data_IF_597422476289
#
_entry.id   IF_597422476289
#
_cell.length_a   1.000
_cell.length_b   1.000
_cell.length_c   1.000
_cell.angle_alpha   90.00
_cell.angle_beta   90.00
_cell.angle_gamma   90.00
#
_symmetry.space_group_name_H-M   'P 1'
#
loop_
_entity.id
_entity.type
_entity.pdbx_description
1 polymer ?
#
# COMPACT_ATOMS: atom_id res chain seq x y z
N UNK A 1 -17.46 42.34 11.86
CA UNK A 1 -15.99 41.72 11.40
C UNK A 1 -15.95 40.38 12.32
N UNK A 2 -16.55 39.67 11.72
CA UNK A 2 -16.70 38.15 12.29
C UNK A 2 -15.27 37.39 12.54
N UNK A 3 -15.41 37.07 13.23
CA UNK A 3 -13.95 36.21 13.99
C UNK A 3 -14.38 34.46 13.34
N UNK A 4 -13.14 33.97 12.85
CA UNK A 4 -13.32 32.24 12.42
C UNK A 4 -12.71 31.84 13.44
N UNK A 5 -13.49 31.70 14.51
CA UNK A 5 -12.71 30.75 15.71
C UNK A 5 -12.25 29.30 15.16
N UNK A 6 -11.40 28.87 15.42
CA UNK A 6 -10.87 27.72 14.28
C UNK A 6 -11.13 26.03 15.12
N UNK A 7 -12.26 26.06 16.08
CA UNK A 7 -12.50 24.78 16.88
C UNK A 7 -12.81 23.62 16.33
N UNK A 8 -13.35 23.47 15.23
CA UNK A 8 -13.87 22.87 14.21
C UNK A 8 -12.38 21.83 13.94
N UNK A 9 -11.91 22.22 13.35
CA UNK A 9 -10.79 21.77 12.69
C UNK A 9 -9.62 21.02 13.85
N UNK A 10 -9.31 21.38 15.05
CA UNK A 10 -9.20 20.45 15.64
C UNK A 10 -9.70 19.10 16.15
N UNK A 11 -10.92 18.92 16.32
CA UNK A 11 -11.56 18.38 16.74
C UNK A 11 -12.13 17.31 16.01
N UNK A 12 -11.78 17.49 14.57
CA UNK A 12 -12.38 16.69 13.57
C UNK A 12 -10.73 15.94 13.46
N UNK A 13 -10.17 16.95 13.51
CA UNK A 13 -8.48 15.68 13.57
C UNK A 13 -8.19 15.11 14.12
N UNK A 14 -8.59 14.98 15.86
CA UNK A 14 -8.79 14.33 16.93
C UNK A 14 -9.19 13.45 16.87
N UNK A 15 -10.64 13.08 16.17
CA UNK A 15 -11.59 12.07 15.64
C UNK A 15 -11.22 11.10 14.78
N UNK A 16 -10.12 11.60 13.78
CA UNK A 16 -9.82 10.98 12.78
C UNK A 16 -8.47 9.88 13.07
N UNK A 17 -7.69 10.46 14.02
CA UNK A 17 -6.84 9.62 14.77
C UNK A 17 -6.95 8.90 15.46
N UNK A 18 -7.97 9.42 16.42
CA UNK A 18 -8.46 8.71 17.30
C UNK A 18 -8.78 6.94 16.76
N UNK A 19 -9.56 7.63 15.35
CA UNK A 19 -10.51 6.07 14.79
C UNK A 19 -9.51 5.30 14.09
N UNK A 20 -8.34 6.27 13.64
CA UNK A 20 -6.97 5.49 12.90
C UNK A 20 -6.47 4.64 14.17
N UNK A 21 -6.17 5.48 15.30
CA UNK A 21 -5.42 4.63 16.44
C UNK A 21 -6.54 3.22 16.96
N UNK A 22 -8.02 3.39 16.82
CA UNK A 22 -8.61 2.19 17.23
C UNK A 22 -8.19 1.10 16.24
N UNK A 23 -8.43 1.48 14.86
CA UNK A 23 -8.26 0.88 13.47
C UNK A 23 -7.02 -0.58 13.29
N UNK A 24 -5.60 0.42 13.95
CA UNK A 24 -4.61 -0.25 14.92
C UNK A 24 -4.32 -1.09 15.42
N UNK A 25 -5.31 -0.72 16.23
CA UNK A 25 -4.97 -1.72 17.84
C UNK A 25 -6.18 -2.99 17.55
N UNK A 26 -7.03 -2.69 17.01
CA UNK A 26 -8.18 -3.97 16.53
C UNK A 26 -7.97 -4.83 15.77
N UNK A 27 -7.45 -3.93 14.44
CA UNK A 27 -7.07 -4.47 13.09
C UNK A 27 -5.87 -4.67 12.30
N UNK A 28 -4.85 -4.38 13.92
CA UNK A 28 -3.24 -4.84 12.58
C UNK A 28 -3.14 -6.35 12.36
N UNK A 29 -3.95 -7.42 12.78
CA UNK A 29 -3.82 -8.42 12.35
C UNK A 29 -4.63 -9.29 11.00
N UNK A 30 -4.91 -7.87 10.63
CA UNK A 30 -5.52 -8.08 9.19
C UNK A 30 -4.27 -7.51 7.83
N UNK A 31 -3.47 -8.21 6.97
CA UNK A 31 -2.58 -8.55 6.70
C UNK A 31 -3.04 -8.63 4.89
N UNK A 32 -3.27 -7.78 3.85
CA UNK A 32 -3.36 -8.42 2.86
C UNK A 32 -1.73 -9.38 2.27
N UNK A 33 -1.99 -10.52 1.61
CA UNK A 33 -0.61 -11.32 1.40
C UNK A 33 -1.02 -11.55 -0.30
N UNK A 34 0.29 -10.53 -1.23
CA UNK A 34 0.36 -11.19 -2.44
C UNK A 34 0.98 -12.21 -2.72
N UNK A 35 0.21 -13.63 -3.73
CA UNK A 35 1.08 -14.75 -3.94
C UNK A 35 1.10 -14.34 -5.44
N UNK A 36 2.41 -15.36 -5.69
CA UNK A 36 2.91 -15.41 -6.88
C UNK A 36 2.20 -16.39 -7.78
N UNK A 37 2.35 -16.87 -8.56
CA UNK A 37 1.27 -18.40 -9.36
C UNK A 37 2.07 -19.93 -9.00
N UNK A 38 3.41 -19.74 -8.12
CA UNK A 38 3.90 -21.05 -7.30
C UNK A 38 3.30 -21.11 -5.80
N UNK A 39 2.31 -19.84 -5.31
CA UNK A 39 1.63 -19.86 -4.28
C UNK A 39 3.22 -19.13 -3.03
N UNK A 40 4.19 -18.78 -3.44
CA UNK A 40 5.12 -17.98 -2.73
C UNK A 40 4.46 -17.01 -3.05
N UNK A 41 4.87 -16.27 -1.18
CA UNK A 41 4.28 -14.77 -0.58
C UNK A 41 5.42 -13.83 -1.46
N UNK A 42 4.80 -13.13 -2.22
CA UNK A 42 5.49 -11.79 -3.04
C UNK A 42 5.81 -10.23 -1.94
N UNK A 43 4.21 -10.17 -1.53
CA UNK A 43 3.95 -9.19 -0.51
C UNK A 43 3.57 -9.17 0.44
N UNK A 44 3.68 -8.92 1.47
CA UNK A 44 2.70 -9.30 2.72
C UNK A 44 2.50 -7.71 3.33
N UNK A 45 1.81 -7.08 3.24
CA UNK A 45 1.15 -5.44 3.68
C UNK A 45 -0.35 -5.60 4.90
N UNK A 46 0.36 -5.00 6.11
CA UNK A 46 -1.35 -4.52 6.76
C UNK A 46 -2.14 -4.13 6.17
N UNK A 47 -2.99 -3.80 6.50
CA UNK A 47 -4.61 -3.11 5.47
C UNK A 47 -4.28 -1.51 6.44
N UNK A 48 -4.00 -1.54 7.56
CA UNK A 48 -4.00 -0.49 8.31
C UNK A 48 -3.09 0.54 7.59
N UNK A 49 -1.94 0.39 7.01
CA UNK A 49 -0.94 0.56 6.28
C UNK A 49 -1.35 1.45 4.97
N UNK A 50 -1.96 0.19 4.39
CA UNK A 50 -2.92 1.16 3.22
C UNK A 50 -4.14 2.29 3.35
N UNK A 51 -4.94 2.38 4.57
CA UNK A 51 -5.31 3.04 4.80
C UNK A 51 -4.76 4.55 5.10
N UNK A 52 -3.82 4.48 6.16
CA UNK A 52 -2.87 5.56 6.49
C UNK A 52 -2.52 6.27 5.09
N UNK A 53 -1.82 4.80 4.51
CA UNK A 53 -0.75 5.79 3.28
C UNK A 53 -2.08 6.56 2.35
N UNK A 54 -3.12 6.19 2.16
CA UNK A 54 -4.43 6.64 1.47
C UNK A 54 -4.66 7.63 1.59
N UNK A 55 -5.18 8.40 3.02
CA UNK A 55 -5.11 9.55 3.34
C UNK A 55 -3.94 10.71 3.44
N UNK A 56 -2.71 10.11 3.86
CA UNK A 56 -1.70 10.95 3.78
C UNK A 56 -1.05 11.17 1.90
N UNK A 57 -1.61 10.35 0.98
CA UNK A 57 -1.19 10.20 0.01
C UNK A 57 -1.21 11.49 -0.94
N UNK A 58 -2.54 12.54 -0.65
CA UNK A 58 -2.74 13.29 -1.29
C UNK A 58 -1.41 14.81 -1.21
N UNK A 59 -1.24 14.92 0.34
CA UNK A 59 -0.04 15.92 0.60
C UNK A 59 1.39 15.29 0.07
N UNK A 60 1.56 13.77 0.43
CA UNK A 60 2.87 13.12 -0.40
C UNK A 60 3.15 13.47 -1.57
N UNK A 61 1.91 13.12 -2.16
CA UNK A 61 2.20 13.15 -3.87
C UNK A 61 2.09 14.93 -4.35
N UNK A 62 1.63 15.49 -3.81
CA UNK A 62 2.41 16.94 -4.20
C UNK A 62 3.70 17.50 -3.61
N UNK A 63 3.77 17.31 -2.37
CA UNK A 63 5.63 16.95 -2.10
C UNK A 63 6.13 16.13 -3.18
N UNK A 64 6.05 14.78 -3.34
CA UNK A 64 7.38 14.17 -4.45
C UNK A 64 6.62 14.48 -5.64
N UNK A 65 5.44 14.70 -6.14
CA UNK A 65 5.48 15.69 -7.87
C UNK A 65 6.06 16.96 -7.69
N UNK A 66 6.11 17.68 -6.81
CA UNK A 66 7.25 18.50 -6.56
C UNK A 66 8.66 18.69 -6.74
N UNK A 67 9.15 17.36 -6.05
CA UNK A 67 10.38 16.88 -6.19
C UNK A 67 10.83 15.98 -7.63
N UNK A 68 9.65 15.00 -8.19
CA UNK A 68 9.72 14.77 -9.16
C UNK A 68 10.51 15.22 -10.39
N UNK A 69 9.58 16.43 -10.84
CA UNK A 69 9.41 17.67 -11.42
C UNK A 69 10.79 18.40 -11.60
N UNK A 70 11.47 19.09 -10.22
CA UNK A 70 12.42 19.80 -9.99
C UNK A 70 14.12 18.60 -10.14
N UNK A 71 14.05 17.75 -9.37
CA UNK A 71 14.99 16.52 -9.08
C UNK A 71 15.26 16.16 -9.99
N UNK A 72 16.50 15.54 -10.53
CA UNK A 72 16.86 14.65 -11.70
C UNK A 72 16.35 13.31 -11.12
N UNK A 73 15.37 12.78 -10.97
CA UNK A 73 14.85 11.67 -9.97
C UNK A 73 14.79 10.58 -11.52
N UNK A 74 15.34 9.70 -11.20
CA UNK A 74 15.21 7.75 -12.35
C UNK A 74 14.45 7.32 -11.92
N UNK A 75 13.34 7.21 -12.61
CA UNK A 75 12.22 6.30 -11.98
C UNK A 75 12.46 4.67 -13.06
N UNK A 76 13.24 3.89 -12.29
CA UNK A 76 13.41 2.57 -13.00
C UNK A 76 12.39 1.81 -12.47
N UNK A 77 11.18 1.08 -13.43
CA UNK A 77 10.60 0.14 -13.24
C UNK A 77 11.40 -1.09 -13.40
N UNK A 78 11.80 -1.44 -12.19
CA UNK A 78 12.42 -3.03 -12.79
C UNK A 78 11.02 -3.88 -13.15
N UNK A 79 10.61 -4.90 -14.28
CA UNK A 79 9.83 -5.71 -14.20
C UNK A 79 10.46 -6.85 -13.08
N UNK A 80 10.23 -7.34 -12.61
CA UNK A 80 10.93 -8.66 -11.90
C UNK A 80 9.57 -10.06 -12.63
N UNK A 81 10.18 -10.01 -13.91
CA UNK A 81 9.48 -11.18 -14.87
C UNK A 81 10.23 -12.04 -14.25
N UNK A 82 9.98 -13.15 -13.40
CA UNK A 82 10.57 -14.28 -12.83
C UNK A 82 11.71 -14.83 -13.57
N UNK A 83 12.80 -15.31 -12.65
CA UNK A 83 13.88 -16.25 -12.69
C UNK A 83 13.50 -17.49 -12.16
N UNK A 84 12.76 -18.63 -12.89
CA UNK A 84 12.44 -20.07 -12.11
C UNK A 84 11.58 -20.56 -13.21
N UNK A 85 11.35 -20.86 -13.91
CA UNK A 85 10.27 -21.70 -14.27
C UNK A 85 11.05 -23.32 -13.72
N UNK A 86 9.92 -24.25 -13.54
CA UNK A 86 10.18 -25.88 -13.00
C UNK A 86 8.78 -25.92 -13.95
N UNK A 87 8.71 -26.40 -15.41
CA UNK A 87 8.08 -27.06 -15.96
C UNK A 87 7.71 -28.71 -14.68
N UNK A 88 6.43 -28.79 -14.08
CA UNK A 88 5.69 -30.12 -13.78
C UNK A 88 5.58 -30.77 -15.29
N UNK A 89 6.34 -31.50 -14.93
CA UNK A 89 6.61 -32.45 -16.21
C UNK A 89 4.92 -33.08 -16.85
N UNK A 90 4.81 -33.04 -18.24
CA UNK A 90 3.91 -33.45 -19.11
C UNK A 90 3.50 -34.87 -18.44
N UNK A 91 2.35 -35.10 -17.75
CA UNK A 91 2.15 -36.57 -17.59
C UNK A 91 1.27 -37.03 -18.82
N UNK A 92 2.41 -37.90 -19.75
CA UNK A 92 1.66 -39.19 -20.68
C UNK A 92 0.81 -39.93 -20.00
N UNK A 93 -0.30 -39.30 -20.73
CA UNK A 93 -1.67 -40.36 -20.82
C UNK A 93 -1.74 -40.89 -22.33
N UNK A 94 -1.10 -41.84 -22.40
CA UNK A 94 -1.13 -42.86 -23.08
C UNK A 94 -0.55 -44.27 -22.59
N UNK A 95 -1.35 -45.60 -23.06
CA UNK A 95 -0.90 -46.93 -23.15
C UNK A 95 -1.83 -47.15 -21.70
N UNK A 96 -3.10 -47.41 -21.11
CA UNK A 96 -3.49 -49.25 -21.92
C UNK A 96 -5.27 -49.40 -22.10
#
# INVERSE_FOLDING_TARGET
MSESKPESSRAAVDAVVDAVRGLVNEGINRRVVVRDSKDDVVLEVPVALGVVAALAAPVATTIGAGVALVGRCGIKLENRQRPGSRPATTVDTGQV
#
